data_IF_407689090357
#
_entry.id   IF_407689090357
#
_cell.length_a   1.000
_cell.length_b   1.000
_cell.length_c   1.000
_cell.angle_alpha   90.00
_cell.angle_beta   90.00
_cell.angle_gamma   90.00
#
_symmetry.space_group_name_H-M   'P 1'
#
loop_
_entity.id
_entity.type
_entity.pdbx_description
1 polymer ?
#
# COMPACT_ATOMS: atom_id res chain seq x y z
N UNK A 1 1.78 3.36 -22.14
CA UNK A 1 0.43 2.31 -21.66
C UNK A 1 1.12 1.72 -20.47
N UNK A 2 0.72 1.79 -19.31
CA UNK A 2 0.91 1.27 -18.24
C UNK A 2 1.55 -0.63 -18.02
N UNK A 3 1.77 -1.44 -18.29
CA UNK A 3 2.27 -2.78 -18.06
C UNK A 3 1.22 -3.50 -16.84
N UNK A 4 1.12 -2.49 -16.10
CA UNK A 4 0.62 -3.52 -15.00
C UNK A 4 0.00 -2.23 -13.92
N UNK A 5 -1.11 -2.28 -13.47
CA UNK A 5 -2.08 -1.04 -12.42
C UNK A 5 -2.01 -1.94 -11.04
N UNK A 6 -1.26 -1.24 -10.13
CA UNK A 6 -1.88 -1.89 -9.16
C UNK A 6 -3.26 -1.13 -7.93
N UNK A 7 -3.96 -1.80 -7.70
CA UNK A 7 -5.20 -1.81 -6.77
C UNK A 7 -5.02 -2.24 -5.33
N UNK A 8 -4.95 -1.84 -4.23
CA UNK A 8 -5.10 -2.14 -3.15
C UNK A 8 -6.33 -1.20 -2.06
N UNK A 9 -6.77 -1.97 -1.25
CA UNK A 9 -7.25 -1.01 0.25
C UNK A 9 -6.71 -1.70 1.23
N UNK A 10 -6.45 -0.94 2.10
CA UNK A 10 -6.42 -1.08 3.81
C UNK A 10 -7.97 -0.92 4.37
N UNK A 11 -8.17 -2.13 4.90
CA UNK A 11 -10.13 -1.51 5.53
C UNK A 11 -9.39 -1.28 6.67
N UNK A 12 -8.51 -0.95 7.40
CA UNK A 12 -8.02 -0.42 8.98
C UNK A 12 -8.74 -1.38 10.18
N UNK A 13 -9.60 -0.62 11.08
CA UNK A 13 -10.05 -1.44 12.03
C UNK A 13 -11.84 -1.48 11.63
N UNK A 14 -11.98 -1.09 10.61
CA UNK A 14 -13.75 -1.33 10.65
C UNK A 14 -14.42 -2.99 10.05
N UNK A 15 -13.64 -3.49 9.55
CA UNK A 15 -14.47 -4.91 9.28
C UNK A 15 -14.12 -6.53 10.20
N UNK A 16 -14.85 -7.27 10.62
CA UNK A 16 -14.80 -8.63 11.35
C UNK A 16 -13.87 -9.46 10.60
N UNK A 17 -13.63 -10.37 10.47
CA UNK A 17 -13.16 -12.05 10.07
C UNK A 17 -14.44 -12.08 9.25
N UNK A 18 -15.64 -12.41 9.38
CA UNK A 18 -16.58 -12.48 8.57
C UNK A 18 -16.86 -11.82 7.37
N UNK A 19 -16.81 -10.33 7.54
CA UNK A 19 -17.18 -9.41 6.80
C UNK A 19 -16.18 -9.37 5.75
N UNK A 20 -14.80 -9.61 5.99
CA UNK A 20 -13.54 -9.50 5.10
C UNK A 20 -13.74 -10.95 4.47
N UNK A 21 -14.05 -11.94 4.64
CA UNK A 21 -14.51 -13.05 4.12
C UNK A 21 -15.22 -13.07 3.26
N UNK A 22 -16.77 -12.22 3.67
CA UNK A 22 -17.93 -11.65 2.65
C UNK A 22 -17.49 -10.81 1.42
N UNK A 23 -16.79 -10.26 1.98
CA UNK A 23 -15.93 -8.85 0.81
C UNK A 23 -15.08 -9.41 0.31
N UNK A 24 -13.94 -10.19 0.01
CA UNK A 24 -13.33 -11.29 -0.64
C UNK A 24 -13.87 -11.81 -1.54
N UNK A 25 -15.16 -12.65 -1.26
CA UNK A 25 -15.55 -13.11 -2.31
C UNK A 25 -16.07 -12.47 -2.85
N UNK A 26 -17.23 -11.52 -2.59
CA UNK A 26 -18.01 -10.12 -3.37
C UNK A 26 -16.73 -9.72 -4.42
N UNK A 27 -15.29 -9.33 -3.96
CA UNK A 27 -14.46 -9.08 -4.86
C UNK A 27 -14.11 -9.31 -6.04
N UNK A 28 -13.82 -10.53 -5.20
CA UNK A 28 -13.34 -12.17 -6.49
C UNK A 28 -14.12 -12.12 -7.45
N UNK A 29 -15.56 -12.17 -7.17
CA UNK A 29 -16.48 -12.42 -8.55
C UNK A 29 -16.87 -11.39 -9.10
N UNK A 30 -16.28 -10.24 -8.86
CA UNK A 30 -16.92 -9.14 -9.67
C UNK A 30 -15.68 -8.89 -10.32
N UNK A 31 -14.16 -9.38 -10.34
CA UNK A 31 -13.19 -9.09 -10.54
C UNK A 31 -12.41 -10.21 -11.47
N UNK A 32 -13.17 -11.30 -11.46
CA UNK A 32 -12.51 -12.32 -11.83
C UNK A 32 -11.88 -12.40 -13.38
N UNK A 33 -12.81 -11.83 -14.02
CA UNK A 33 -12.22 -11.29 -15.80
C UNK A 33 -10.81 -10.47 -15.84
N UNK A 34 -10.71 -9.71 -15.09
CA UNK A 34 -9.72 -8.92 -14.90
C UNK A 34 -8.39 -9.84 -14.87
N UNK A 35 -7.32 -10.14 -15.73
CA UNK A 35 -6.09 -10.28 -15.30
C UNK A 35 -5.29 -9.87 -14.78
N UNK A 36 -4.95 -10.35 -14.01
CA UNK A 36 -3.60 -10.32 -12.80
C UNK A 36 -2.52 -9.50 -13.10
N UNK A 37 -1.56 -9.91 -14.42
CA UNK A 37 -1.05 -9.35 -15.17
C UNK A 37 -1.14 -7.56 -15.16
N UNK A 38 -2.99 -7.47 -15.80
CA UNK A 38 -2.62 -6.24 -16.04
C UNK A 38 -3.37 -5.58 -14.97
N UNK A 39 -4.04 -5.99 -14.08
CA UNK A 39 -4.60 -5.22 -12.54
C UNK A 39 -4.43 -6.32 -11.23
N UNK A 40 -2.94 -6.01 -10.74
CA UNK A 40 -2.58 -6.37 -9.41
C UNK A 40 -3.75 -6.10 -8.39
N UNK A 41 -4.74 -6.89 -7.69
CA UNK A 41 -5.31 -6.77 -6.75
C UNK A 41 -4.57 -6.87 -5.14
N UNK A 42 -4.55 -6.36 -4.50
CA UNK A 42 -4.71 -6.57 -3.20
C UNK A 42 -5.59 -5.89 -1.56
N UNK A 43 -5.26 -6.86 -0.92
CA UNK A 43 -6.06 -6.64 0.25
C UNK A 43 -5.69 -6.92 1.75
N UNK A 44 -5.70 -5.74 2.20
CA UNK A 44 -5.01 -5.56 4.03
C UNK A 44 -5.92 -5.65 5.20
N UNK A 45 -6.73 -6.87 5.16
CA UNK A 45 -7.28 -6.85 6.53
C UNK A 45 -6.61 -7.13 8.12
N UNK A 46 -7.79 -6.78 8.75
CA UNK A 46 -7.13 -6.64 10.51
C UNK A 46 -6.65 -8.50 10.58
N UNK A 47 -5.67 -8.65 11.30
CA UNK A 47 -5.11 -9.47 11.68
C UNK A 47 -5.88 -10.52 11.99
N UNK A 48 -7.20 -10.36 12.88
CA UNK A 48 -7.77 -11.49 13.15
C UNK A 48 -8.62 -12.18 12.03
N UNK A 49 -8.82 -11.34 10.97
CA UNK A 49 -9.26 -11.52 9.81
C UNK A 49 -8.02 -12.63 8.75
N UNK A 50 -7.01 -12.68 8.84
CA UNK A 50 -5.70 -13.26 7.76
C UNK A 50 -6.09 -14.54 7.41
N UNK A 51 -6.22 -15.11 8.44
CA UNK A 51 -6.13 -16.80 8.41
C UNK A 51 -7.92 -17.26 7.94
N UNK A 52 -8.61 -17.00 8.43
CA UNK A 52 -10.11 -17.14 7.16
C UNK A 52 -10.10 -16.50 5.84
N UNK A 53 -9.50 -15.25 5.99
CA UNK A 53 -8.98 -14.50 4.53
C UNK A 53 -8.67 -15.71 3.27
N UNK A 54 -7.35 -15.88 3.70
CA UNK A 54 -6.21 -16.76 3.14
C UNK A 54 -7.14 -18.00 2.51
N UNK A 55 -7.58 -18.64 3.77
CA UNK A 55 -8.44 -20.05 3.54
C UNK A 55 -9.32 -19.43 2.50
N UNK A 56 -10.39 -18.26 2.75
CA UNK A 56 -11.18 -18.19 1.25
C UNK A 56 -11.11 -18.15 -0.23
N UNK A 57 -9.33 -17.23 -0.02
CA UNK A 57 -8.95 -17.49 -1.12
C UNK A 57 -8.60 -18.22 -2.11
N UNK A 58 -7.58 -19.34 -1.33
CA UNK A 58 -7.22 -20.63 -1.59
C UNK A 58 -8.64 -21.08 -1.83
N UNK A 59 -9.79 -21.19 -1.43
CA UNK A 59 -11.01 -21.74 -2.32
C UNK A 59 -11.25 -21.23 -3.57
N UNK A 60 -11.04 -20.23 -3.79
CA UNK A 60 -11.69 -19.61 -4.97
C UNK A 60 -10.73 -19.48 -6.08
N UNK A 61 -9.63 -20.14 -5.74
CA UNK A 61 -7.72 -19.85 -6.66
C UNK A 61 -7.61 -18.79 -7.17
N UNK A 62 -8.37 -17.26 -6.27
CA UNK A 62 -8.15 -16.28 -6.20
C UNK A 62 -6.80 -15.59 -5.95
N UNK A 63 -6.34 -15.02 -7.01
CA UNK A 63 -5.04 -14.11 -7.35
C UNK A 63 -5.09 -13.25 -6.12
N UNK A 64 -5.62 -12.45 -5.71
CA UNK A 64 -5.87 -11.41 -4.93
C UNK A 64 -4.71 -11.48 -4.05
N UNK A 65 -4.05 -10.57 -3.99
CA UNK A 65 -2.84 -10.42 -2.76
C UNK A 65 -3.33 -10.30 -1.63
N UNK A 66 -2.53 -11.15 -0.69
CA UNK A 66 -3.84 -11.01 0.83
C UNK A 66 -1.86 -9.95 1.69
N UNK A 67 -2.52 -8.92 2.23
CA UNK A 67 -1.36 -8.41 3.14
C UNK A 67 -1.64 -8.30 4.59
N UNK A 68 -1.02 -7.86 5.39
CA UNK A 68 -0.88 -7.73 6.69
C UNK A 68 -0.97 -5.82 7.01
N UNK A 69 -1.70 -5.55 7.67
CA UNK A 69 -1.60 -3.80 8.02
C UNK A 69 -0.61 -3.48 8.64
N UNK A 70 0.61 -3.88 9.37
CA UNK A 70 1.59 -3.66 10.05
C UNK A 70 2.46 -5.24 10.78
N UNK A 71 3.83 -5.12 11.16
CA UNK A 71 4.08 -6.32 11.56
C UNK A 71 5.17 -5.86 12.54
N UNK A 72 5.87 -6.16 13.57
CA UNK A 72 6.88 -6.70 14.68
C UNK A 72 8.64 -6.52 13.76
N UNK A 73 9.31 -6.10 14.16
CA UNK A 73 10.83 -6.24 13.91
C UNK A 73 11.64 -7.51 14.01
N UNK A 74 11.22 -8.31 15.01
CA UNK A 74 11.59 -9.52 15.68
C UNK A 74 10.32 -10.88 15.49
N UNK A 75 11.30 -11.99 15.08
CA UNK A 75 10.75 -13.02 14.97
C UNK A 75 9.88 -13.63 16.37
N UNK A 76 10.45 -12.88 17.24
CA UNK A 76 9.73 -13.64 18.84
C UNK A 76 10.73 -12.42 20.44
N UNK A 77 9.77 -12.53 20.97
CA UNK A 77 10.07 -11.97 22.18
C UNK A 77 9.36 -11.16 23.25
N UNK A 78 9.52 -11.09 24.08
CA UNK A 78 8.67 -9.80 25.18
C UNK A 78 7.90 -8.66 24.27
N UNK A 79 7.15 -8.88 23.56
CA UNK A 79 6.30 -8.04 22.38
C UNK A 79 5.17 -8.31 22.81
N UNK A 80 4.31 -8.44 24.13
CA UNK A 80 2.63 -8.28 24.09
C UNK A 80 2.08 -7.42 23.45
N UNK A 81 1.34 -8.20 22.68
CA UNK A 81 0.36 -7.47 21.36
C UNK A 81 0.98 -7.07 19.96
N UNK A 82 2.09 -7.99 20.04
CA UNK A 82 2.69 -7.45 18.47
C UNK A 82 2.55 -8.75 17.92
N UNK A 83 2.68 -9.00 16.20
CA UNK A 83 2.26 -9.61 15.33
C UNK A 83 3.99 -9.77 14.51
N UNK A 84 4.49 -10.95 14.92
CA UNK A 84 5.62 -11.25 14.15
C UNK A 84 5.63 -11.84 12.99
N UNK A 85 6.92 -11.66 11.81
CA UNK A 85 6.90 -12.11 10.35
C UNK A 85 6.40 -13.81 10.30
N UNK A 86 6.53 -14.33 11.10
CA UNK A 86 6.74 -16.16 11.44
C UNK A 86 4.87 -16.58 11.54
N UNK A 87 4.80 -15.32 12.49
CA UNK A 87 3.03 -15.90 12.63
C UNK A 87 1.89 -15.21 11.66
N UNK A 88 2.30 -14.33 10.58
CA UNK A 88 2.13 -13.59 9.36
C UNK A 88 1.96 -14.25 7.83
N UNK A 89 3.37 -14.89 8.20
CA UNK A 89 3.40 -16.13 6.83
C UNK A 89 2.76 -17.37 7.35
N UNK A 90 2.62 -17.73 8.29
CA UNK A 90 1.36 -18.62 8.67
C UNK A 90 0.29 -18.55 8.34
N UNK A 91 -0.40 -17.10 8.84
CA UNK A 91 -1.59 -16.86 8.57
C UNK A 91 -2.37 -16.58 6.79
N UNK A 92 -0.98 -16.45 6.43
CA UNK A 92 -1.16 -16.60 4.80
C UNK A 92 -0.81 -14.76 4.16
N UNK A 93 -0.39 -13.88 4.84
CA UNK A 93 -0.20 -12.78 4.64
C UNK A 93 0.87 -13.09 3.54
N UNK A 94 1.36 -12.35 2.37
CA UNK A 94 2.38 -12.01 1.49
C UNK A 94 3.23 -10.73 0.92
N UNK A 95 2.23 -9.90 1.57
CA UNK A 95 2.37 -8.37 1.65
C UNK A 95 2.44 -7.59 2.41
N UNK A 96 3.39 -6.66 2.98
CA UNK A 96 3.59 -6.17 4.70
C UNK A 96 3.20 -4.53 4.29
N UNK A 97 2.15 -4.00 5.22
CA UNK A 97 2.35 -2.36 5.08
C UNK A 97 2.94 -1.84 6.34
N UNK A 98 4.11 -1.21 5.72
CA UNK A 98 4.83 -0.43 6.62
C UNK A 98 4.59 1.01 7.00
N UNK A 99 5.04 1.41 7.86
CA UNK A 99 4.75 2.99 8.15
C UNK A 99 4.03 3.85 7.70
N UNK A 100 2.36 3.08 7.57
CA UNK A 100 1.98 3.99 7.59
C UNK A 100 0.90 5.19 8.40
N UNK A 101 0.57 6.29 8.09
CA UNK A 101 0.59 7.63 8.30
C UNK A 101 0.01 7.33 9.86
N UNK A 102 -1.08 6.72 10.12
CA UNK A 102 -1.73 6.76 11.96
C UNK A 102 -0.79 5.88 12.41
N UNK A 103 -0.14 4.69 11.77
CA UNK A 103 1.05 4.33 13.43
C UNK A 103 2.17 5.42 13.21
N UNK A 104 2.91 6.19 12.45
CA UNK A 104 3.50 7.19 12.48
C UNK A 104 3.05 8.50 13.63
N UNK A 105 1.92 8.75 13.32
CA UNK A 105 1.39 9.94 14.17
C UNK A 105 0.64 9.80 15.45
N UNK A 106 -0.21 8.46 15.17
CA UNK A 106 -1.03 7.81 16.36
C UNK A 106 -0.24 6.98 17.45
N UNK A 107 0.43 5.83 16.54
CA UNK A 107 1.20 5.22 17.53
C UNK A 107 2.88 5.87 17.58
N UNK A 108 3.46 6.70 17.09
CA UNK A 108 4.74 7.40 17.20
C UNK A 108 5.73 6.53 16.52
N UNK A 109 5.12 5.38 15.79
CA UNK A 109 6.34 5.12 14.80
C UNK A 109 7.44 5.68 14.21
N UNK A 110 8.38 5.61 14.31
CA UNK A 110 9.62 6.43 13.65
C UNK A 110 10.30 5.94 12.36
N UNK A 111 11.00 6.57 11.85
CA UNK A 111 11.59 6.19 10.27
C UNK A 111 12.51 5.12 10.77
N UNK A 112 13.44 4.78 11.74
CA UNK A 112 14.39 3.89 12.03
C UNK A 112 13.27 2.72 12.92
N UNK A 113 12.18 3.01 13.14
CA UNK A 113 11.30 1.46 13.68
C UNK A 113 11.01 1.08 12.02
N UNK A 114 10.25 1.96 10.91
CA UNK A 114 10.06 1.50 9.59
C UNK A 114 11.22 0.28 9.14
N UNK A 115 12.52 1.22 8.76
CA UNK A 115 13.46 0.69 8.45
C UNK A 115 13.55 -1.28 8.93
N UNK A 116 13.61 -1.10 10.01
CA UNK A 116 13.84 -2.26 11.15
C UNK A 116 12.48 -3.78 10.41
N UNK A 117 11.80 -2.79 10.51
CA UNK A 117 10.33 -3.64 10.10
C UNK A 117 10.48 -4.25 8.11
N UNK A 118 10.43 -3.23 7.39
CA UNK A 118 11.34 -3.55 6.34
C UNK A 118 12.43 -4.67 6.06
N UNK A 119 13.56 -4.65 6.82
CA UNK A 119 14.99 -5.37 6.40
C UNK A 119 13.99 -7.07 6.85
N UNK A 120 13.51 -6.94 8.27
CA UNK A 120 12.83 -7.80 8.65
C UNK A 120 12.00 -8.53 7.70
N UNK A 121 10.79 -7.77 7.18
CA UNK A 121 9.63 -7.83 6.12
C UNK A 121 10.55 -9.48 5.05
N UNK A 122 11.27 -8.49 4.38
CA UNK A 122 12.30 -9.00 3.33
C UNK A 122 13.10 -10.05 3.29
N UNK A 123 13.53 -10.04 4.67
CA UNK A 123 14.10 -11.34 5.26
C UNK A 123 13.35 -12.84 5.16
N UNK A 124 11.98 -12.33 5.58
CA UNK A 124 11.14 -13.66 5.68
C UNK A 124 10.79 -13.88 4.23
N UNK A 125 10.84 -12.97 3.12
CA UNK A 125 10.02 -13.31 2.04
C UNK A 125 8.50 -12.31 1.34
N UNK A 126 8.47 -11.52 2.43
CA UNK A 126 7.38 -10.61 2.22
C UNK A 126 7.81 -10.11 1.13
N UNK A 127 6.36 -9.12 0.12
CA UNK A 127 6.49 -7.92 -0.28
C UNK A 127 6.02 -6.90 0.76
N UNK A 128 6.97 -5.72 0.42
CA UNK A 128 6.82 -4.44 1.35
C UNK A 128 5.84 -3.69 0.61
N UNK A 129 4.81 -2.84 1.39
CA UNK A 129 4.71 -2.20 0.83
C UNK A 129 5.08 -0.21 1.77
N UNK A 130 6.13 0.27 1.35
CA UNK A 130 6.31 1.32 2.46
C UNK A 130 5.48 2.67 2.55
N UNK A 131 4.90 3.12 3.76
CA UNK A 131 4.17 4.23 3.36
C UNK A 131 4.83 5.11 3.70
N UNK A 132 4.42 6.55 3.01
CA UNK A 132 5.41 7.34 2.88
C UNK A 132 4.19 8.65 2.74
N UNK A 133 4.90 10.03 3.42
CA UNK A 133 3.63 10.98 3.72
C UNK A 133 4.29 12.29 4.69
N UNK A 134 4.11 13.77 4.13
CA UNK A 134 4.16 14.48 4.60
C UNK A 134 2.76 14.99 5.09
N UNK A 135 2.46 15.87 6.37
CA UNK A 135 2.10 16.10 7.19
C UNK A 135 1.41 17.98 6.54
N UNK A 136 0.07 18.48 6.88
CA UNK A 136 0.00 19.89 6.26
C UNK A 136 0.83 20.86 7.04
N UNK A 137 1.49 20.52 8.66
CA UNK A 137 2.36 21.96 8.62
C UNK A 137 3.91 21.74 7.69
N UNK A 138 4.12 20.12 7.28
CA UNK A 138 5.20 20.48 6.65
C UNK A 138 5.55 20.69 5.41
N UNK A 139 3.65 20.50 4.99
CA UNK A 139 3.58 21.20 3.32
C UNK A 139 3.62 22.79 3.19
N UNK A 140 3.10 23.25 4.73
CA UNK A 140 3.22 24.56 4.82
C UNK A 140 4.51 24.97 4.43
N UNK A 141 5.22 24.61 5.45
CA UNK A 141 6.92 25.51 5.47
C UNK A 141 7.34 24.93 4.61
N UNK A 142 6.55 24.01 3.35
CA UNK A 142 7.08 23.74 1.97
C UNK A 142 8.54 22.85 1.91
N UNK A 143 8.54 22.20 2.91
CA UNK A 143 9.80 21.10 3.60
C UNK A 143 8.68 19.39 3.18
N UNK A 144 7.90 19.61 2.35
CA UNK A 144 6.96 18.23 2.20
C UNK A 144 8.23 17.07 1.13
N UNK A 145 9.00 17.77 -0.17
CA UNK A 145 9.30 16.45 -0.36
C UNK A 145 11.16 16.43 0.22
N UNK A 146 11.52 17.09 1.56
CA UNK A 146 11.97 16.36 2.22
C UNK A 146 12.06 15.64 3.07
N UNK A 147 10.88 15.60 3.65
CA UNK A 147 10.55 14.54 4.62
C UNK A 147 9.78 13.52 3.81
N UNK A 148 9.43 13.56 2.86
CA UNK A 148 9.52 12.12 1.60
C UNK A 148 10.80 11.22 1.30
N UNK A 149 11.67 12.14 1.19
CA UNK A 149 12.74 11.66 0.48
C UNK A 149 14.09 11.45 1.57
N UNK A 150 13.36 11.80 3.21
CA UNK A 150 13.94 10.94 4.13
C UNK A 150 13.52 10.05 4.44
N UNK A 151 12.21 9.76 4.58
CA UNK A 151 11.71 8.89 4.71
C UNK A 151 11.65 7.70 3.95
N UNK A 152 11.94 8.00 2.88
CA UNK A 152 12.20 7.04 1.62
C UNK A 152 13.50 6.73 1.87
N UNK A 153 14.70 7.19 2.28
CA UNK A 153 15.88 7.02 2.05
C UNK A 153 16.14 6.40 3.24
N UNK A 154 15.61 6.76 4.47
CA UNK A 154 15.45 6.37 6.02
C UNK A 154 14.85 4.43 5.91
N UNK A 155 13.48 4.40 5.64
CA UNK A 155 12.41 3.15 5.49
C UNK A 155 13.34 1.90 4.50
N UNK A 156 14.44 2.58 4.17
CA UNK A 156 14.62 1.65 2.28
C UNK A 156 16.35 1.10 2.45
N UNK A 157 16.66 1.94 3.23
CA UNK A 157 18.62 1.92 3.57
C UNK A 157 19.21 0.85 3.60
N UNK A 158 18.33 -0.68 4.39
CA UNK A 158 18.91 -1.86 4.44
C UNK A 158 18.47 -2.51 3.47
N UNK A 159 17.83 -1.93 2.06
CA UNK A 159 17.23 -3.00 1.29
C UNK A 159 18.58 -2.95 0.16
N UNK A 160 18.59 -4.14 -0.33
CA UNK A 160 19.17 -4.51 -1.54
C UNK A 160 18.87 -4.37 -2.75
N UNK A 161 19.89 -4.26 -3.56
CA UNK A 161 19.65 -4.31 -4.98
C UNK A 161 18.74 -5.42 -5.57
N UNK A 162 19.06 -6.58 -5.73
CA UNK A 162 18.48 -7.51 -5.93
C UNK A 162 16.63 -7.98 -5.02
N UNK A 163 16.48 -6.73 -4.25
CA UNK A 163 15.22 -6.97 -3.36
C UNK A 163 14.29 -5.74 -3.97
N UNK A 164 14.25 -5.20 -4.78
CA UNK A 164 13.75 -4.29 -5.34
C UNK A 164 12.45 -4.40 -5.96
N UNK A 165 12.60 -5.94 -6.22
CA UNK A 165 11.02 -6.48 -7.13
C UNK A 165 10.30 -6.39 -6.20
N UNK A 166 10.59 -6.74 -4.74
CA UNK A 166 9.70 -6.90 -3.93
C UNK A 166 9.00 -5.72 -2.82
N UNK A 167 9.75 -4.25 -3.42
CA UNK A 167 8.67 -3.13 -2.58
C UNK A 167 8.11 -2.56 -3.60
N UNK A 168 7.05 -2.11 -2.47
CA UNK A 168 6.20 -1.04 -3.27
C UNK A 168 6.04 0.01 -2.50
N UNK A 169 6.02 1.52 -2.60
CA UNK A 169 5.75 2.39 -2.07
C UNK A 169 4.20 3.49 -2.30
N UNK A 170 3.62 3.47 -0.86
CA UNK A 170 2.47 3.67 -0.88
C UNK A 170 2.36 5.49 -0.21
N UNK A 171 2.17 6.73 -1.49
CA UNK A 171 2.18 8.10 -0.94
C UNK A 171 1.04 7.96 -0.26
N UNK A 172 0.82 9.19 1.00
CA UNK A 172 0.16 9.15 1.76
C UNK A 172 -0.46 10.28 2.02
N UNK A 173 -0.45 11.49 0.99
CA UNK A 173 -0.70 12.85 1.86
C UNK A 173 -1.24 13.21 3.24
N UNK A 174 -0.80 13.51 4.28
CA UNK A 174 -1.47 13.31 5.59
C UNK A 174 -2.94 14.06 5.43
N UNK A 175 -2.50 15.10 4.94
CA UNK A 175 -3.60 16.26 5.37
C UNK A 175 -4.34 16.33 4.06
N UNK A 176 -4.56 14.86 3.13
CA UNK A 176 -5.47 14.51 2.43
C UNK A 176 -6.31 13.42 2.38
N UNK A 177 -5.83 12.42 3.90
CA UNK A 177 -6.61 11.36 4.07
C UNK A 177 -7.21 11.56 5.11
N UNK A 178 -8.64 10.57 5.70
CA UNK A 178 -9.19 11.07 7.04
C UNK A 178 -10.86 11.41 6.60
N UNK A 179 -11.48 11.73 7.96
CA UNK A 179 -12.97 12.08 7.42
C UNK A 179 -12.58 13.48 6.69
N UNK A 180 -11.74 14.25 7.25
CA UNK A 180 -11.80 15.86 6.77
C UNK A 180 -10.90 16.40 5.84
N UNK A 181 -10.19 14.96 5.07
CA UNK A 181 -9.13 15.32 4.08
C UNK A 181 -9.28 15.26 2.88
N UNK A 182 -9.16 16.82 2.29
CA UNK A 182 -9.13 17.28 0.89
C UNK A 182 -8.72 16.46 -0.27
N UNK A 183 -9.28 15.91 -1.05
CA UNK A 183 -8.42 15.35 -2.28
C UNK A 183 -7.43 16.14 -2.71
N UNK A 184 -6.00 15.72 -2.70
CA UNK A 184 -4.88 16.71 -3.43
C UNK A 184 -5.35 16.85 -4.80
N UNK A 185 -4.95 17.95 -5.74
CA UNK A 185 -4.92 17.73 -7.29
C UNK A 185 -3.79 16.55 -8.14
N UNK A 186 -4.46 16.73 -9.14
CA UNK A 186 -3.45 15.84 -10.00
C UNK A 186 -2.30 16.01 -9.68
N UNK A 187 -2.28 17.87 -10.19
CA UNK A 187 -0.90 18.19 -10.73
C UNK A 187 0.35 17.89 -9.22
N UNK A 188 -0.30 17.92 -8.09
CA UNK A 188 0.75 17.60 -7.00
C UNK A 188 1.13 16.36 -6.63
N UNK A 189 -0.16 15.50 -7.04
CA UNK A 189 0.14 14.06 -6.72
C UNK A 189 1.33 13.59 -8.18
N UNK A 190 1.06 14.08 -9.28
CA UNK A 190 2.70 13.88 -10.31
C UNK A 190 3.73 14.54 -9.90
N UNK A 191 4.04 15.60 -9.39
CA UNK A 191 4.81 16.25 -9.12
C UNK A 191 5.52 15.37 -7.82
N UNK A 192 5.12 15.42 -6.65
CA UNK A 192 5.60 14.30 -5.44
C UNK A 192 5.65 12.85 -6.16
N UNK A 193 4.98 12.24 -6.77
CA UNK A 193 5.08 11.00 -7.54
C UNK A 193 7.01 11.24 -8.37
N UNK A 194 6.56 12.19 -9.05
CA UNK A 194 7.92 12.12 -9.82
C UNK A 194 9.65 12.25 -9.11
N UNK A 195 9.30 13.45 -8.00
CA UNK A 195 10.38 13.35 -6.95
C UNK A 195 10.88 12.21 -6.24
N UNK A 196 9.52 11.42 -5.80
CA UNK A 196 9.74 10.11 -5.40
C UNK A 196 10.55 9.17 -6.37
N UNK A 197 10.10 9.25 -7.37
CA UNK A 197 10.80 8.11 -8.71
C UNK A 197 12.12 8.69 -8.50
N UNK A 198 12.69 10.12 -8.68
CA UNK A 198 14.17 10.26 -8.63
C UNK A 198 14.73 9.75 -7.64
N UNK A 199 13.92 9.92 -5.87
CA UNK A 199 14.69 9.48 -4.83
C UNK A 199 15.01 8.17 -5.00
N UNK A 200 13.67 7.04 -5.24
CA UNK A 200 14.49 5.59 -5.63
C UNK A 200 15.14 5.14 -6.41
N UNK A 201 15.44 6.28 -8.29
CA UNK A 201 16.53 6.08 -8.99
C UNK A 201 18.21 6.34 -8.62
N UNK A 202 17.96 7.24 -7.69
CA UNK A 202 19.21 7.59 -6.77
C UNK A 202 19.30 6.75 -5.83
N UNK A 203 18.48 6.17 -4.96
CA UNK A 203 18.57 4.06 -4.28
C UNK A 203 19.64 3.42 -4.90
N UNK A 204 18.54 3.11 -5.93
CA UNK A 204 18.41 1.66 -6.96
C UNK A 204 18.57 1.82 -8.13
N UNK A 205 19.17 3.06 -8.83
CA UNK A 205 19.82 2.86 -10.35
C UNK A 205 18.31 2.74 -11.31
N UNK A 206 18.48 2.03 -12.04
CA UNK A 206 17.21 1.44 -13.25
C UNK A 206 16.23 0.50 -12.46
N UNK A 207 16.80 -0.39 -11.28
CA UNK A 207 15.92 -0.78 -10.55
C UNK A 207 14.24 0.01 -9.75
N UNK A 208 14.89 1.34 -9.47
CA UNK A 208 13.95 2.18 -8.67
C UNK A 208 13.02 2.28 -9.40
N UNK A 209 13.36 2.61 -10.66
CA UNK A 209 12.22 3.02 -12.09
C UNK A 209 11.34 1.90 -11.74
N UNK A 210 11.44 1.16 -11.63
CA UNK A 210 10.32 -0.13 -11.49
C UNK A 210 10.05 -0.34 -10.55
N UNK A 211 10.10 0.11 -9.42
CA UNK A 211 9.60 -0.04 -7.59
C UNK A 211 8.17 0.58 -7.90
N UNK A 212 7.07 0.01 -7.66
CA UNK A 212 5.62 0.25 -7.59
C UNK A 212 5.41 1.56 -6.66
N UNK A 213 5.23 2.85 -7.35
CA UNK A 213 4.66 4.32 -6.64
C UNK A 213 2.88 4.14 -6.64
N UNK A 214 2.38 3.92 -5.37
CA UNK A 214 0.91 3.90 -5.53
C UNK A 214 0.38 5.22 -4.52
N UNK A 215 -0.67 5.93 -5.08
CA UNK A 215 -1.28 6.62 -4.15
C UNK A 215 -2.10 6.48 -3.74
N UNK A 216 -2.08 7.08 -2.14
CA UNK A 216 -2.91 6.79 -0.93
C UNK A 216 -3.53 7.29 -0.49
N UNK A 217 -3.55 8.53 -0.96
CA UNK A 217 -5.15 9.98 -0.69
C UNK A 217 -6.14 9.13 -0.99
N UNK A 218 -6.95 10.49 -0.44
CA UNK A 218 -8.39 10.43 -1.27
C UNK A 218 -9.29 10.19 -2.48
N UNK A 219 -8.72 8.47 -2.42
CA UNK A 219 -9.45 7.99 -3.81
C UNK A 219 -10.79 7.74 -3.77
N UNK A 220 -11.78 8.50 -5.01
CA UNK A 220 -12.99 7.79 -5.01
C UNK A 220 -13.53 7.76 -6.57
N UNK A 221 -14.02 8.08 -6.89
CA UNK A 221 -15.32 7.40 -8.44
C UNK A 221 -14.69 8.65 -9.27
N UNK A 222 -14.34 9.59 -9.06
CA UNK A 222 -14.77 11.01 -9.96
C UNK A 222 -12.79 11.20 -9.96
N UNK A 223 -12.05 11.00 -9.35
CA UNK A 223 -10.91 11.13 -9.14
C UNK A 223 -9.95 10.65 -9.99
N UNK A 224 -10.07 8.74 -9.75
CA UNK A 224 -9.39 8.04 -10.13
C UNK A 224 -8.67 8.13 -11.51
N UNK A 225 -9.91 8.17 -12.29
CA UNK A 225 -9.36 8.15 -13.69
C UNK A 225 -7.92 9.05 -13.83
N UNK A 226 -8.53 10.26 -13.21
CA UNK A 226 -7.45 11.53 -13.34
C UNK A 226 -5.74 10.97 -12.25
N UNK A 227 -6.19 10.40 -11.40
CA UNK A 227 -5.14 10.08 -10.66
C UNK A 227 -4.28 9.12 -11.29
N UNK A 228 -4.52 8.22 -11.29
CA UNK A 228 -3.81 6.83 -12.68
C UNK A 228 -3.54 7.37 -13.82
N UNK A 229 -4.00 8.75 -14.43
CA UNK A 229 -3.06 9.17 -15.48
C UNK A 229 -1.91 10.01 -15.53
N UNK A 230 -1.64 10.14 -14.07
CA UNK A 230 -0.57 10.55 -14.07
C UNK A 230 0.86 9.47 -14.03
N UNK A 231 1.52 9.88 -15.19
CA UNK A 231 2.98 9.08 -15.57
C UNK A 231 3.23 8.36 -14.23
N UNK A 232 3.85 9.03 -13.32
CA UNK A 232 4.77 7.95 -12.09
C UNK A 232 3.99 7.73 -11.78
N UNK A 233 2.51 7.48 -11.30
CA UNK A 233 1.32 6.85 -10.57
C UNK A 233 0.91 5.43 -10.89
N UNK A 234 1.71 4.29 -10.42
CA UNK A 234 1.52 2.99 -11.09
C UNK A 234 0.53 2.44 -10.13
N UNK A 235 -0.39 2.68 -9.40
CA UNK A 235 -1.70 2.15 -8.73
C UNK A 235 -2.36 2.93 -7.77
N UNK A 236 -3.44 2.64 -7.23
CA UNK A 236 -4.06 3.59 -6.41
C UNK A 236 -4.38 2.31 -4.92
N UNK A 237 -4.06 3.00 -3.97
CA UNK A 237 -4.20 2.29 -2.84
C UNK A 237 -5.61 3.05 -1.77
N UNK A 238 -6.35 2.54 -1.73
CA UNK A 238 -7.63 3.10 -1.84
C UNK A 238 -8.03 2.83 -0.23
N UNK A 239 -8.71 3.70 0.00
CA UNK A 239 -9.67 3.83 1.58
C UNK A 239 -10.73 3.11 1.57
N UNK A 240 -11.55 3.81 2.20
CA UNK A 240 -13.02 4.35 2.60
C UNK A 240 -14.05 3.74 1.34
N UNK A 241 -13.72 3.89 0.09
CA UNK A 241 -14.20 3.71 -1.07
C UNK A 241 -14.13 2.30 -1.62
N UNK A 242 -13.23 1.67 -1.25
CA UNK A 242 -13.10 0.43 -1.78
C UNK A 242 -13.22 -0.62 -0.38
N UNK A 243 -13.95 -0.31 0.59
CA UNK A 243 -14.80 -0.99 1.66
C UNK A 243 -15.90 -1.79 1.20
N UNK A 244 -16.54 -1.21 0.36
CA UNK A 244 -17.42 -1.95 -0.82
C UNK A 244 -16.99 -2.18 -1.80
N UNK A 245 -17.09 -3.98 -1.96
CA UNK A 245 -16.26 -4.51 -2.94
C UNK A 245 -17.36 -4.00 -4.28
N UNK A 246 -18.17 -3.64 -4.27
CA UNK A 246 -18.80 -3.27 -5.68
C UNK A 246 -18.32 -1.72 -6.02
N UNK A 247 -18.10 -0.97 -5.16
CA UNK A 247 -17.18 0.65 -5.46
C UNK A 247 -15.99 0.18 -5.46
N UNK A 248 -15.14 -0.80 -5.01
CA UNK A 248 -13.98 -1.08 -5.40
C UNK A 248 -13.70 -1.51 -6.77
N UNK A 249 -14.63 -2.44 -7.10
CA UNK A 249 -14.40 -2.51 -8.98
C UNK A 249 -15.18 -1.75 -9.81
N UNK A 250 -15.83 -0.58 -9.56
CA UNK A 250 -16.32 0.06 -10.26
C UNK A 250 -14.76 1.33 -10.25
N UNK A 251 -14.05 1.45 -9.39
CA UNK A 251 -12.49 2.60 -9.33
C UNK A 251 -12.12 1.62 -10.13
N UNK A 252 -11.77 0.05 -9.99
CA UNK A 252 -10.87 -0.61 -10.59
C UNK A 252 -10.99 -0.25 -12.48
N UNK A 253 -12.50 -0.66 -12.46
CA UNK A 253 -12.74 -0.65 -14.17
C UNK A 253 -12.47 0.85 -14.42
N UNK A 254 -13.12 1.93 -13.81
CA UNK A 254 -12.53 3.26 -14.26
C UNK A 254 -11.30 3.85 -14.48
N UNK A 255 -10.68 3.42 -13.45
CA UNK A 255 -9.31 3.89 -13.85
C UNK A 255 -8.24 2.64 -14.63
N UNK A 256 -8.80 1.86 -14.87
CA UNK A 256 -7.81 1.21 -16.18
C UNK A 256 -8.68 1.18 -17.53
N UNK A 257 -9.56 1.79 -17.59
CA UNK A 257 -10.02 2.41 -19.08
C UNK A 257 -9.55 4.02 -19.13
N UNK A 258 -8.71 4.36 -18.72
CA UNK A 258 -8.00 5.55 -18.52
C UNK A 258 -6.92 5.59 -18.89
N UNK A 259 -6.43 4.42 -18.95
CA UNK A 259 -4.76 4.06 -19.20
C UNK A 259 -4.45 2.79 -20.00
N UNK A 260 -5.42 1.59 -20.28
CA UNK A 260 -5.67 1.14 -21.54
C UNK A 260 -6.16 1.15 -22.50
#
# INVERSE_FOLDING_TARGET
MKDRVYFGTNTKMYQTAAQTVEYLRCLEKRTRDLADGIAQRFVIPSYTALYPARRQLDRMGSQILLGAQNMGWEEQGEYTGEISPLMLAEAGARLVMIGHSERRHTFHETDAQAEKKVRCALDHGFRVLLCVGEQAQERQYGVGAEVLRMQLKIGLHQVRAEETDRIWVGYEPVWAIGVGGVPAPAEYVEEKHRMMRETLMELFGQAGARIPLLYGGSVHLDNAGALIRCDAVDGLFVGRSAWDAARFDTIIRKALRAVL
#
